data_IF_022126756998
#
_entry.id   IF_022126756998
#
_cell.length_a   1.000
_cell.length_b   1.000
_cell.length_c   1.000
_cell.angle_alpha   90.00
_cell.angle_beta   90.00
_cell.angle_gamma   90.00
#
_symmetry.space_group_name_H-M   'P 1'
#
loop_
_entity.id
_entity.type
_entity.pdbx_description
1 polymer ?
#
# COMPACT_ATOMS: atom_id res chain seq x y z
N UNK A 1 16.13 10.34 10.93
CA UNK A 1 16.64 9.51 9.86
C UNK A 1 15.83 8.31 9.37
N UNK A 2 14.87 8.21 8.80
CA UNK A 2 14.77 6.72 8.20
C UNK A 2 15.48 5.84 8.41
N UNK A 3 15.60 4.44 9.82
CA UNK A 3 16.82 3.39 9.69
C UNK A 3 16.71 2.53 8.42
N UNK A 4 15.60 2.74 7.39
CA UNK A 4 15.08 1.63 6.47
C UNK A 4 15.62 2.48 4.86
N UNK A 5 16.49 1.81 4.07
CA UNK A 5 16.93 1.75 2.58
C UNK A 5 15.69 2.27 1.46
N UNK A 6 15.05 1.29 2.35
CA UNK A 6 13.31 1.23 1.77
C UNK A 6 12.82 3.01 1.70
N UNK A 7 11.74 3.53 1.09
CA UNK A 7 11.27 4.57 0.91
C UNK A 7 9.77 4.61 0.28
N UNK A 8 8.81 5.27 1.09
CA UNK A 8 7.52 5.61 0.67
C UNK A 8 7.55 5.63 -1.23
N UNK A 9 8.50 6.88 -1.26
CA UNK A 9 8.65 7.24 -3.15
C UNK A 9 9.07 5.85 -4.13
N UNK A 10 10.23 5.49 -3.40
CA UNK A 10 10.80 4.11 -3.86
C UNK A 10 9.68 3.12 -3.89
N UNK A 11 8.73 3.06 -2.97
CA UNK A 11 7.90 1.60 -3.29
C UNK A 11 6.52 1.97 -3.86
N UNK A 12 6.64 3.39 -4.34
CA UNK A 12 5.18 3.96 -4.70
C UNK A 12 5.65 3.65 -6.59
N UNK A 13 6.87 4.20 -6.56
CA UNK A 13 7.28 3.91 -8.12
C UNK A 13 7.49 2.64 -8.51
N UNK A 14 7.64 1.58 -7.44
CA UNK A 14 7.76 0.32 -7.92
C UNK A 14 6.26 0.34 -8.16
N UNK A 15 5.35 0.53 -7.13
CA UNK A 15 3.89 -0.36 -7.52
C UNK A 15 3.51 0.49 -8.87
N UNK A 16 3.74 1.64 -9.21
CA UNK A 16 3.39 1.90 -10.49
C UNK A 16 3.87 1.37 -11.62
N UNK A 17 5.61 0.93 -11.79
CA UNK A 17 6.48 0.35 -12.58
C UNK A 17 6.12 -0.89 -13.06
N UNK A 18 5.67 -1.73 -12.11
CA UNK A 18 5.59 -3.18 -12.07
C UNK A 18 3.73 -3.83 -11.97
N UNK A 19 3.70 -4.26 -12.73
CA UNK A 19 1.75 -4.55 -13.63
C UNK A 19 2.04 -6.69 -13.08
N UNK A 20 3.38 -7.03 -12.61
CA UNK A 20 3.35 -8.48 -12.54
C UNK A 20 3.31 -9.19 -11.30
N UNK A 21 4.69 -8.83 -10.60
CA UNK A 21 4.96 -9.52 -9.31
C UNK A 21 5.35 -8.51 -8.37
N UNK A 22 4.45 -8.10 -7.28
CA UNK A 22 4.37 -7.24 -6.15
C UNK A 22 5.43 -7.96 -5.03
N UNK A 23 6.84 -8.80 -4.88
CA UNK A 23 7.51 -9.00 -4.07
C UNK A 23 8.84 -8.39 -3.53
N UNK A 24 8.78 -8.49 -2.17
CA UNK A 24 10.48 -7.16 -1.65
C UNK A 24 11.20 -8.32 -2.60
N UNK A 25 11.66 -8.96 -3.08
CA UNK A 25 12.11 -9.19 -3.99
C UNK A 25 12.63 -8.75 -5.08
N UNK A 26 11.35 -8.75 -5.93
CA UNK A 26 10.72 -8.01 -7.15
C UNK A 26 11.44 -6.38 -6.95
N UNK A 27 11.16 -5.90 -6.10
CA UNK A 27 11.66 -4.38 -5.87
C UNK A 27 12.92 -4.22 -5.55
N UNK A 28 13.41 -5.30 -4.94
CA UNK A 28 15.49 -5.33 -4.83
C UNK A 28 16.26 -5.25 -5.82
N UNK A 29 15.39 -6.17 -6.97
CA UNK A 29 15.63 -6.14 -8.39
C UNK A 29 15.54 -4.92 -9.25
N UNK A 30 14.54 -4.13 -9.22
CA UNK A 30 14.55 -3.29 -10.12
C UNK A 30 15.18 -1.90 -9.09
N UNK A 31 15.26 -1.67 -7.96
CA UNK A 31 15.10 -0.40 -7.32
C UNK A 31 16.63 0.07 -7.78
N UNK A 32 16.83 1.50 -8.14
CA UNK A 32 17.98 2.48 -8.21
C UNK A 32 19.04 2.32 -7.43
N UNK A 33 18.68 1.75 -6.35
CA UNK A 33 19.75 1.81 -5.19
C UNK A 33 20.29 0.09 -4.33
N UNK A 34 21.20 -0.31 -3.80
CA UNK A 34 21.21 -1.57 -3.35
C UNK A 34 20.15 -1.76 -2.38
N UNK A 35 19.35 -2.53 -2.64
CA UNK A 35 18.13 -2.57 -1.67
C UNK A 35 17.95 -3.90 -1.41
N UNK A 36 18.08 -4.77 -0.06
CA UNK A 36 17.57 -6.25 0.40
C UNK A 36 16.18 -6.22 0.23
N UNK A 37 15.69 -7.43 0.07
CA UNK A 37 14.24 -8.13 0.40
C UNK A 37 14.03 -8.07 1.70
N UNK A 38 14.89 -8.15 2.51
CA UNK A 38 14.51 -8.19 3.98
C UNK A 38 14.21 -6.45 4.31
N UNK A 39 15.34 -5.38 3.74
CA UNK A 39 14.96 -4.13 4.15
C UNK A 39 13.82 -3.79 3.90
N UNK A 40 13.25 -4.15 2.26
CA UNK A 40 11.60 -4.18 2.18
C UNK A 40 10.58 -4.35 3.34
N UNK A 41 10.78 -5.42 3.55
CA UNK A 41 10.15 -6.59 4.51
C UNK A 41 9.96 -6.01 5.99
N UNK A 42 10.99 -5.36 6.53
CA UNK A 42 10.78 -4.34 7.56
C UNK A 42 10.64 -3.01 7.61
N UNK A 43 10.73 -2.26 6.79
CA UNK A 43 10.08 -1.24 6.08
C UNK A 43 8.49 -1.14 6.31
N UNK A 44 7.96 -2.32 5.28
CA UNK A 44 6.60 -2.39 5.40
C UNK A 44 6.25 -2.64 6.39
N UNK A 45 6.65 -3.60 7.53
CA UNK A 45 6.47 -3.43 8.66
C UNK A 45 6.20 -2.51 9.95
N UNK A 46 7.04 -1.85 9.43
CA UNK A 46 7.66 -0.61 10.26
C UNK A 46 6.19 0.61 10.25
N UNK A 47 5.33 0.52 8.95
CA UNK A 47 4.57 1.41 8.67
C UNK A 47 3.24 0.91 9.22
N UNK A 48 2.18 1.98 9.37
CA UNK A 48 1.17 1.81 9.62
C UNK A 48 0.48 3.00 8.99
N UNK A 49 -0.75 2.68 8.13
CA UNK A 49 -1.25 3.36 7.55
C UNK A 49 -3.16 3.02 8.01
N UNK A 50 -3.39 3.68 8.72
CA UNK A 50 -5.31 3.56 9.04
C UNK A 50 -6.15 4.00 7.73
N UNK A 51 -7.35 3.65 7.39
CA UNK A 51 -7.97 4.11 6.29
C UNK A 51 -8.42 5.35 6.85
N UNK A 52 -8.93 5.89 7.75
CA UNK A 52 -9.42 7.02 8.14
C UNK A 52 -8.21 8.46 7.82
N UNK A 53 -6.51 7.36 8.12
CA UNK A 53 -5.46 8.80 7.44
C UNK A 53 -5.57 8.98 5.81
N UNK A 54 -5.43 7.90 5.44
CA UNK A 54 -5.95 7.94 4.17
C UNK A 54 -7.30 8.20 3.45
N UNK A 55 -8.68 8.40 4.11
CA UNK A 55 -9.52 9.42 3.75
C UNK A 55 -9.52 10.63 4.20
N UNK A 56 -8.28 11.21 5.18
CA UNK A 56 -8.37 12.73 4.99
C UNK A 56 -7.45 13.30 3.87
N UNK A 57 -7.05 12.39 3.42
CA UNK A 57 -5.48 12.84 2.06
C UNK A 57 -6.71 12.42 1.05
N UNK A 58 -7.73 12.33 0.81
CA UNK A 58 -8.10 11.70 -0.58
C UNK A 58 -9.81 12.71 -1.03
N UNK A 59 -10.23 12.72 0.61
CA UNK A 59 -11.40 13.62 0.29
C UNK A 59 -11.79 14.70 -0.29
N UNK A 60 -11.30 15.28 -0.57
CA UNK A 60 -10.93 16.60 -0.98
C UNK A 60 -10.85 16.47 -2.95
N UNK A 61 -10.17 15.58 -3.29
CA UNK A 61 -10.11 15.04 -4.57
C UNK A 61 -11.71 14.54 -4.92
N UNK A 62 -12.43 13.85 -4.45
CA UNK A 62 -13.93 13.80 -4.39
C UNK A 62 -14.73 14.96 -4.56
N UNK A 63 -15.08 15.58 -6.20
CA UNK A 63 -16.42 16.38 -6.54
C UNK A 63 -18.11 15.80 -5.95
N UNK A 64 -17.79 16.66 -4.49
CA UNK A 64 -19.37 16.51 -4.49
C UNK A 64 -20.25 17.80 -4.28
N UNK A 65 -19.80 18.40 -5.59
CA UNK A 65 -21.24 19.94 -5.60
C UNK A 65 -22.06 19.32 -7.10
N UNK A 66 -21.15 18.62 -7.57
CA UNK A 66 -22.22 18.06 -9.04
C UNK A 66 -22.99 16.64 -8.68
N UNK A 67 -23.82 16.23 -9.18
CA UNK A 67 -24.97 15.38 -8.90
C UNK A 67 -24.02 13.95 -9.49
N UNK A 68 -23.78 13.33 -8.92
CA UNK A 68 -22.98 12.08 -8.50
C UNK A 68 -23.52 10.46 -8.40
N UNK A 69 -22.97 9.39 -8.94
CA UNK A 69 -23.63 8.12 -8.28
C UNK A 69 -22.48 7.70 -6.93
N UNK A 70 -22.78 7.09 -6.20
CA UNK A 70 -21.86 6.53 -5.02
C UNK A 70 -22.11 4.60 -5.50
N UNK A 71 -20.98 4.39 -5.97
CA UNK A 71 -20.91 2.59 -6.56
C UNK A 71 -20.25 2.30 -5.33
N UNK A 72 -20.53 1.29 -4.52
CA UNK A 72 -20.30 0.14 -3.14
C UNK A 72 -20.38 -0.86 -3.95
N UNK A 73 -19.15 -1.63 -3.91
CA UNK A 73 -18.46 -2.62 -3.81
C UNK A 73 -17.82 -3.36 -3.16
N UNK A 74 -17.79 -4.64 -2.29
CA UNK A 74 -17.37 -5.44 -1.40
C UNK A 74 -16.15 -6.15 -2.02
N UNK A 75 -15.22 -6.13 -1.56
CA UNK A 75 -14.27 -7.30 -2.62
C UNK A 75 -13.64 -8.24 -1.46
N UNK A 76 -12.92 -9.14 -1.38
CA UNK A 76 -12.55 -10.06 -0.05
C UNK A 76 -11.06 -10.50 -0.56
N UNK A 77 -10.17 -10.07 -0.27
CA UNK A 77 -8.53 -10.64 -0.18
C UNK A 77 -7.96 -11.58 0.20
N UNK A 78 -8.47 -13.00 -0.42
CA UNK A 78 -8.02 -13.76 0.25
C UNK A 78 -6.46 -13.87 1.00
N UNK A 79 -6.13 -14.15 2.06
CA UNK A 79 -5.29 -14.43 2.62
C UNK A 79 -5.43 -16.18 3.34
N UNK A 80 -5.02 -17.07 2.64
CA UNK A 80 -5.25 -18.19 3.55
C UNK A 80 -3.83 -18.80 3.95
N UNK A 81 -2.65 -17.89 3.97
CA UNK A 81 -1.34 -18.31 4.93
C UNK A 81 -1.50 -16.95 6.09
N UNK A 82 -2.35 -16.35 6.28
CA UNK A 82 -2.54 -15.79 7.18
C UNK A 82 -3.16 -15.83 8.47
N UNK A 83 -2.49 -15.80 9.88
CA UNK A 83 -3.18 -16.45 11.23
C UNK A 83 -4.38 -15.56 11.69
N UNK A 84 -4.57 -14.92 11.04
CA UNK A 84 -5.37 -13.59 11.51
C UNK A 84 -5.93 -13.29 10.29
N UNK A 85 -7.26 -13.00 10.04
CA UNK A 85 -8.73 -12.59 8.82
C UNK A 85 -8.16 -10.89 9.96
N UNK A 86 -7.68 -10.10 9.29
CA UNK A 86 -7.87 -8.65 9.57
C UNK A 86 -9.31 -8.47 8.75
N UNK A 87 -10.01 -8.18 9.51
CA UNK A 87 -11.25 -7.67 9.17
C UNK A 87 -10.68 -6.06 9.11
N UNK A 88 -11.33 -5.68 7.34
CA UNK A 88 -10.99 -4.94 7.12
C UNK A 88 -12.67 -3.94 7.57
N UNK A 89 -12.58 -3.00 7.56
CA UNK A 89 -13.70 -2.38 8.20
C UNK A 89 -15.04 -2.60 9.49
N UNK A 90 -14.44 -2.19 10.43
CA UNK A 90 -15.31 -1.44 11.16
C UNK A 90 -15.64 0.01 11.09
N UNK A 91 -16.21 0.31 10.34
CA UNK A 91 -17.18 1.78 9.92
C UNK A 91 -17.16 3.08 11.17
#
# INVERSE_FOLDING_TARGET
MSRHKCTKEIYKAFLQASSVRYSGLALSEVSPKPLSHDSVSRWLQSQQYRPRDIWHIVKDLINTEEPCLLVVDDTVLDKHRSKQTLRAMEC
#
